data_IF_152383205122
#
_entry.id   IF_152383205122
#
_cell.length_a   1.000
_cell.length_b   1.000
_cell.length_c   1.000
_cell.angle_alpha   90.00
_cell.angle_beta   90.00
_cell.angle_gamma   90.00
#
_symmetry.space_group_name_H-M   'P 1'
#
loop_
_entity.id
_entity.type
_entity.pdbx_description
1 polymer ?
#
# COMPACT_ATOMS: atom_id res chain seq x y z
N UNK A 1 5.48 4.49 -13.76
CA UNK A 1 5.83 6.03 -13.58
C UNK A 1 6.98 5.07 -12.75
N UNK A 2 8.16 6.44 -13.08
CA UNK A 2 9.81 5.61 -12.94
C UNK A 2 10.18 6.64 -11.67
N UNK A 3 11.21 6.38 -10.72
CA UNK A 3 11.97 7.30 -10.03
C UNK A 3 10.77 7.83 -9.38
N UNK A 4 10.24 7.88 -8.17
CA UNK A 4 9.40 8.71 -7.59
C UNK A 4 9.91 9.04 -5.95
N UNK A 5 9.27 10.05 -5.31
CA UNK A 5 10.14 10.41 -3.86
C UNK A 5 9.84 9.37 -2.99
N UNK A 6 8.58 9.42 -2.35
CA UNK A 6 7.87 9.09 -1.19
C UNK A 6 7.18 7.42 -1.70
N UNK A 7 5.86 7.86 -2.18
CA UNK A 7 4.85 6.65 -2.80
C UNK A 7 4.34 6.96 -3.94
N UNK A 8 4.44 6.07 -4.33
CA UNK A 8 3.70 6.13 -5.85
C UNK A 8 2.54 5.91 -6.23
N UNK A 9 1.32 5.66 -5.09
CA UNK A 9 0.00 5.87 -5.11
C UNK A 9 -0.25 6.07 -3.53
N UNK A 10 -0.99 6.83 -3.05
CA UNK A 10 -1.45 6.99 -1.62
C UNK A 10 -3.00 7.39 -1.51
N UNK A 11 -3.08 6.51 -1.03
CA UNK A 11 -4.70 7.10 -0.64
C UNK A 11 -4.59 7.72 1.12
N UNK A 12 -5.78 8.18 1.69
CA UNK A 12 -5.77 9.35 2.89
C UNK A 12 -6.89 9.59 3.54
N UNK A 13 -7.25 10.22 4.30
CA UNK A 13 -8.49 10.99 5.11
C UNK A 13 -9.48 10.62 4.42
N UNK A 14 -10.01 9.26 4.66
CA UNK A 14 -11.39 8.70 4.05
C UNK A 14 -11.69 8.98 2.41
N UNK A 15 -10.57 8.95 1.98
CA UNK A 15 -10.83 8.68 0.47
C UNK A 15 -11.18 7.09 -0.38
N UNK A 16 -11.45 7.56 -1.13
CA UNK A 16 -11.64 6.26 -1.85
C UNK A 16 -11.09 6.45 -3.67
N UNK A 17 -10.26 5.45 -3.84
CA UNK A 17 -9.15 5.35 -5.02
C UNK A 17 -9.56 4.21 -5.85
N UNK A 18 -9.56 4.61 -7.14
CA UNK A 18 -9.51 3.07 -8.11
C UNK A 18 -8.64 3.48 -9.28
N UNK A 19 -7.91 2.57 -9.42
CA UNK A 19 -6.81 2.36 -10.30
C UNK A 19 -6.62 1.39 -11.05
N UNK A 20 -6.90 1.13 -11.94
CA UNK A 20 -6.63 -0.02 -12.89
C UNK A 20 -5.24 0.92 -14.07
N UNK A 21 -4.52 -0.65 -14.38
CA UNK A 21 -3.18 -0.73 -15.49
C UNK A 21 -1.93 0.02 -14.41
N UNK A 22 -1.25 0.28 -13.57
CA UNK A 22 -0.20 0.82 -13.00
C UNK A 22 0.77 0.31 -13.06
N UNK A 23 1.67 0.75 -13.41
CA UNK A 23 3.35 0.15 -13.03
C UNK A 23 4.27 1.22 -12.77
N UNK A 24 4.58 0.57 -11.43
CA UNK A 24 5.67 1.84 -10.60
C UNK A 24 7.34 1.04 -10.28
N UNK A 25 7.82 1.52 -10.51
CA UNK A 25 9.32 1.55 -10.70
C UNK A 25 10.43 1.97 -10.06
N UNK A 26 11.23 1.82 -9.27
CA UNK A 26 12.45 2.70 -8.87
C UNK A 26 11.97 3.47 -7.86
N UNK A 27 11.41 3.24 -6.90
CA UNK A 27 10.23 3.90 -5.91
C UNK A 27 10.72 3.49 -4.35
N UNK A 28 10.61 4.31 -3.30
CA UNK A 28 10.44 3.72 -2.05
C UNK A 28 9.36 2.90 -1.42
N UNK A 29 8.18 3.40 -1.65
CA UNK A 29 6.84 2.78 -1.76
C UNK A 29 5.79 2.73 -2.51
N UNK A 30 5.42 1.62 -3.21
CA UNK A 30 4.41 1.51 -4.19
C UNK A 30 3.21 1.81 -3.79
N UNK A 31 2.52 1.19 -3.01
CA UNK A 31 0.80 1.71 -2.67
C UNK A 31 0.94 1.71 -1.00
N UNK A 32 0.21 2.83 -1.07
CA UNK A 32 -0.75 3.03 0.51
C UNK A 32 -1.91 3.66 0.90
N UNK A 33 -2.44 2.81 1.80
CA UNK A 33 -3.81 3.14 1.87
C UNK A 33 -4.33 3.26 3.25
N UNK A 34 -4.49 4.64 3.83
CA UNK A 34 -4.60 5.05 5.04
C UNK A 34 -5.37 5.46 5.92
N UNK A 35 -6.21 5.94 6.85
CA UNK A 35 -7.04 6.85 7.38
C UNK A 35 -8.51 6.47 6.98
N UNK A 36 -8.89 5.19 7.26
CA UNK A 36 -10.51 5.07 6.60
C UNK A 36 -10.34 4.99 5.04
N UNK A 37 -9.34 5.46 4.20
CA UNK A 37 -9.53 5.20 3.16
C UNK A 37 -9.48 4.04 2.38
N UNK A 38 -10.40 3.78 1.47
CA UNK A 38 -10.35 2.46 0.63
C UNK A 38 -9.59 2.74 -1.00
N UNK A 39 -8.40 1.86 -1.52
CA UNK A 39 -8.28 1.87 -2.10
C UNK A 39 -8.24 0.11 -3.07
N UNK A 40 -8.72 0.23 -4.61
CA UNK A 40 -9.09 -0.76 -5.17
C UNK A 40 -7.93 -0.83 -6.48
N UNK A 41 -7.28 -1.51 -6.89
CA UNK A 41 -6.11 -1.62 -7.84
C UNK A 41 -6.64 -3.01 -8.72
N UNK A 42 -6.68 -2.62 -9.96
CA UNK A 42 -6.55 -3.99 -11.19
C UNK A 42 -5.43 -3.67 -12.13
N UNK A 43 -4.69 -4.82 -11.66
CA UNK A 43 -3.24 -4.71 -12.70
C UNK A 43 -2.67 -3.87 -12.47
N UNK A 44 -1.68 -4.42 -11.17
CA UNK A 44 -0.94 -3.53 -10.55
C UNK A 44 0.74 -4.61 -10.99
N UNK A 45 1.76 -3.41 -11.46
CA UNK A 45 3.41 -3.72 -11.33
C UNK A 45 4.04 -3.44 -10.75
N UNK A 46 4.94 -3.93 -10.05
CA UNK A 46 5.75 -3.21 -8.95
C UNK A 46 7.02 -3.60 -9.37
N UNK A 47 8.36 -2.82 -9.79
CA UNK A 47 9.30 -3.41 -9.89
C UNK A 47 10.38 -2.45 -9.15
N UNK A 48 11.43 -2.84 -8.40
CA UNK A 48 12.53 -2.04 -7.86
C UNK A 48 12.41 -1.43 -6.22
N UNK A 49 11.40 -2.00 -5.59
CA UNK A 49 10.85 -1.25 -4.52
C UNK A 49 11.67 -1.87 -3.44
N UNK A 50 11.57 -0.98 -2.71
CA UNK A 50 11.94 -0.98 -0.84
C UNK A 50 10.50 -1.41 -0.41
N UNK A 51 9.54 -0.89 -0.54
CA UNK A 51 8.01 -1.84 0.07
C UNK A 51 7.04 -1.74 -1.40
N UNK A 52 6.18 -2.70 -0.86
CA UNK A 52 5.42 -2.61 -2.17
C UNK A 52 4.28 -1.99 -1.71
N UNK A 53 3.52 -2.39 -0.90
CA UNK A 53 2.16 -2.35 -0.41
C UNK A 53 2.09 -1.99 1.14
N UNK A 54 1.36 -1.25 1.43
CA UNK A 54 1.31 -0.61 3.20
C UNK A 54 -0.24 -0.50 3.50
N UNK A 55 -0.87 -0.63 4.34
CA UNK A 55 -2.38 -0.48 4.89
C UNK A 55 -1.91 -0.29 6.12
N UNK A 56 -2.46 0.96 7.17
CA UNK A 56 -1.81 0.97 8.23
C UNK A 56 -2.74 2.52 8.29
N UNK A 57 -2.97 2.47 10.16
CA UNK A 57 -3.81 4.14 10.60
C UNK A 57 -2.41 4.70 10.35
N UNK A 58 -2.67 6.51 9.90
CA UNK A 58 -1.56 7.04 10.86
C UNK A 58 -2.28 8.17 11.21
N UNK A 59 -3.48 8.64 11.02
CA UNK A 59 -4.21 9.64 11.93
C UNK A 59 -5.16 9.00 13.03
N UNK A 60 -5.07 9.14 14.34
CA UNK A 60 -6.00 8.92 15.01
C UNK A 60 -7.72 9.10 15.02
N UNK A 61 -7.56 10.00 14.77
CA UNK A 61 -9.16 10.61 14.51
C UNK A 61 -9.66 9.72 13.55
N UNK A 62 -8.97 9.23 12.41
CA UNK A 62 -9.55 8.23 11.70
C UNK A 62 -9.68 6.48 12.05
N UNK A 63 -10.23 5.78 11.38
CA UNK A 63 -9.75 4.83 11.91
C UNK A 63 -8.90 3.66 10.44
N UNK A 64 -9.20 2.14 10.73
CA UNK A 64 -8.22 1.71 10.01
C UNK A 64 -8.28 1.69 8.28
N UNK A 65 -7.97 1.40 7.57
CA UNK A 65 -7.66 1.01 6.36
C UNK A 65 -7.93 -0.30 5.26
N UNK A 66 -8.27 0.52 4.21
CA UNK A 66 -8.48 -1.09 3.18
C UNK A 66 -7.96 -1.12 1.66
N UNK A 67 -7.52 -2.20 1.33
CA UNK A 67 -6.81 -2.41 -0.09
C UNK A 67 -6.82 -3.74 -0.83
N UNK A 68 -7.55 -3.17 -1.65
CA UNK A 68 -7.89 -4.43 -2.69
C UNK A 68 -6.89 -4.63 -4.04
N UNK A 69 -6.30 -5.64 -4.18
CA UNK A 69 -5.45 -5.49 -5.88
C UNK A 69 -5.42 -6.90 -6.18
N UNK A 70 -6.04 -6.92 -7.78
CA UNK A 70 -6.24 -7.26 -8.56
C UNK A 70 -5.37 -7.79 -9.44
N UNK A 71 -4.52 -8.97 -9.86
CA UNK A 71 -3.54 -8.82 -10.80
C UNK A 71 -2.39 -8.28 -10.19
N UNK A 72 -1.65 -8.45 -9.18
CA UNK A 72 -0.58 -7.96 -9.21
C UNK A 72 0.89 -8.62 -9.23
N UNK A 73 1.72 -7.90 -10.01
CA UNK A 73 3.66 -8.57 -10.36
C UNK A 73 4.05 -7.67 -9.87
N UNK A 74 4.85 -8.81 -8.84
CA UNK A 74 5.85 -7.72 -7.90
C UNK A 74 7.65 -8.86 -8.71
N UNK A 75 8.13 -8.29 -9.80
CA UNK A 75 9.31 -8.02 -10.49
C UNK A 75 10.18 -7.36 -9.82
N UNK A 76 11.63 -7.89 -10.29
CA UNK A 76 13.05 -7.07 -10.23
C UNK A 76 13.39 -6.61 -8.69
N UNK A 77 13.20 -7.51 -7.56
CA UNK A 77 13.76 -6.99 -6.45
C UNK A 77 12.53 -6.70 -6.09
N UNK A 78 11.07 -6.34 -5.44
CA UNK A 78 10.50 -6.02 -4.42
C UNK A 78 10.93 -6.49 -3.01
N UNK A 79 11.81 -5.60 -1.90
CA UNK A 79 12.20 -6.40 -0.71
C UNK A 79 10.96 -6.56 0.36
N UNK A 80 10.30 -5.53 0.27
CA UNK A 80 9.25 -5.90 1.53
C UNK A 80 7.92 -6.37 0.55
N UNK A 81 7.38 -7.04 0.56
CA UNK A 81 6.16 -7.03 -0.65
C UNK A 81 4.89 -6.22 -0.57
N UNK A 82 4.90 -6.44 1.14
CA UNK A 82 3.67 -5.50 1.60
C UNK A 82 3.66 -5.76 3.34
N UNK A 83 3.13 -4.43 3.92
CA UNK A 83 3.21 -4.27 5.48
C UNK A 83 1.49 -4.05 5.78
N UNK A 84 0.88 -4.58 6.57
CA UNK A 84 -0.02 -4.72 7.08
C UNK A 84 -0.09 -4.27 8.70
N UNK A 85 -1.06 -3.73 8.74
CA UNK A 85 -1.34 -3.33 10.48
C UNK A 85 -2.01 -3.91 10.76
N UNK A 86 -2.17 -4.02 11.99
CA UNK A 86 -3.50 -4.73 12.48
C UNK A 86 -4.56 -3.69 12.82
N UNK A 87 -5.94 -4.11 12.23
CA UNK A 87 -6.91 -3.57 12.21
C UNK A 87 -7.28 -2.90 10.83
N UNK A 88 -6.56 -2.58 10.00
CA UNK A 88 -6.44 -2.93 8.73
C UNK A 88 -7.00 -4.08 7.95
N UNK A 89 -6.88 -4.04 6.56
CA UNK A 89 -7.47 -4.83 5.33
C UNK A 89 -6.81 -4.44 4.10
N UNK A 90 -6.19 -5.83 3.94
CA UNK A 90 -5.84 -6.17 2.43
C UNK A 90 -6.42 -7.29 1.85
N UNK A 91 -6.69 -7.43 0.66
CA UNK A 91 -6.59 -8.48 0.16
C UNK A 91 -5.84 -8.38 -1.51
N UNK A 92 -5.28 -9.53 -1.84
CA UNK A 92 -4.70 -9.49 -2.72
C UNK A 92 -4.89 -10.92 -3.37
N UNK A 93 -4.91 -10.90 -4.84
CA UNK A 93 -5.87 -11.82 -5.89
C UNK A 93 -6.66 -12.55 -5.22
N UNK A 94 -7.66 -12.30 -4.60
CA UNK A 94 -8.78 -12.44 -3.91
C UNK A 94 -8.78 -13.54 -2.48
N UNK A 95 -7.50 -13.31 -1.83
CA UNK A 95 -6.74 -13.87 -0.69
C UNK A 95 -6.64 -12.56 0.31
N UNK A 96 -7.26 -12.77 1.36
CA UNK A 96 -7.04 -12.35 2.27
C UNK A 96 -5.94 -12.05 3.03
N UNK A 97 -5.25 -11.02 3.58
CA UNK A 97 -3.75 -11.20 3.89
C UNK A 97 -4.05 -11.04 5.53
N UNK A 98 -3.36 -11.90 6.39
CA UNK A 98 -3.36 -11.17 7.48
C UNK A 98 -2.42 -10.28 8.15
N UNK A 99 -1.98 -9.18 8.94
CA UNK A 99 -1.84 -8.44 9.40
C UNK A 99 -0.04 -8.63 10.04
N UNK A 100 0.84 -8.32 9.32
CA UNK A 100 2.33 -8.93 9.87
C UNK A 100 3.23 -7.44 10.37
N UNK A 101 2.71 -6.27 10.46
CA UNK A 101 3.61 -5.21 11.39
C UNK A 101 2.47 -4.14 11.87
N UNK A 102 3.03 -3.66 12.72
CA UNK A 102 2.84 -2.72 13.91
C UNK A 102 3.61 -1.70 13.83
N UNK A 103 2.94 -0.81 14.46
CA UNK A 103 3.29 1.06 14.62
C UNK A 103 4.07 1.52 13.35
N UNK A 104 3.56 1.30 12.22
CA UNK A 104 3.90 2.03 10.65
C UNK A 104 3.61 3.08 10.79
N UNK A 105 2.88 4.09 11.42
CA UNK A 105 2.67 5.25 11.56
C UNK A 105 4.30 5.98 12.02
N UNK A 106 4.31 5.32 13.27
CA UNK A 106 5.43 5.90 14.00
C UNK A 106 7.12 5.23 13.11
N UNK A 107 6.95 4.27 12.07
CA UNK A 107 7.85 4.01 11.27
C UNK A 107 8.39 4.75 10.16
N UNK A 108 7.14 4.98 9.30
CA UNK A 108 6.90 5.96 8.44
C UNK A 108 7.24 7.32 8.44
N UNK A 109 6.84 8.13 9.87
CA UNK A 109 6.66 9.38 10.24
C UNK A 109 7.72 9.36 11.64
N UNK A 110 8.36 9.05 11.76
CA UNK A 110 8.87 9.20 12.82
C UNK A 110 10.35 10.25 12.56
N UNK A 111 9.60 11.51 12.49
CA UNK A 111 10.14 12.81 11.66
C UNK A 111 10.14 13.72 13.17
#
# INVERSE_FOLDING_TARGET
MDGYGDKGISAGERSTVSVTNAVLKNGTLGVASKDESSTHIQNLTLEKMEIGLTVFQKKPEYGAAYLNVESVTMADSVKTPFELELGSQMIIDSKTISPNAQNLKERFYAQ
#
